data_IF_091350254666
#
_entry.id   IF_091350254666
#
_cell.length_a   1.000
_cell.length_b   1.000
_cell.length_c   1.000
_cell.angle_alpha   90.00
_cell.angle_beta   90.00
_cell.angle_gamma   90.00
#
_symmetry.space_group_name_H-M   'P 1'
#
loop_
_entity.id
_entity.type
_entity.pdbx_description
1 polymer ?
#
# COMPACT_ATOMS: atom_id res chain seq x y z
N UNK A 1 20.57 -2.12 -15.47
CA UNK A 1 19.36 -3.22 -15.91
C UNK A 1 19.13 -3.86 -15.00
N UNK A 2 17.95 -3.30 -14.07
CA UNK A 2 17.57 -3.72 -12.78
C UNK A 2 17.35 -5.26 -12.43
N UNK A 3 17.50 -6.49 -11.68
CA UNK A 3 17.56 -7.41 -11.16
C UNK A 3 15.98 -7.38 -11.77
N UNK A 4 15.54 -8.64 -12.35
CA UNK A 4 14.02 -8.76 -12.85
C UNK A 4 13.20 -8.70 -10.96
N UNK A 5 12.47 -7.43 -10.91
CA UNK A 5 12.08 -7.50 -9.67
C UNK A 5 10.63 -8.34 -9.96
N UNK A 6 10.41 -8.82 -9.05
CA UNK A 6 9.38 -10.12 -8.99
C UNK A 6 8.33 -9.50 -8.07
N UNK A 7 7.16 -9.66 -8.07
CA UNK A 7 6.29 -9.02 -7.47
C UNK A 7 5.36 -9.56 -6.56
N UNK A 8 6.31 -10.33 -5.95
CA UNK A 8 5.53 -11.51 -4.75
C UNK A 8 5.54 -11.04 -3.16
N UNK A 9 5.29 -11.81 -2.14
CA UNK A 9 5.43 -11.71 -0.68
C UNK A 9 4.44 -10.62 0.09
N UNK A 10 4.82 -10.00 1.07
CA UNK A 10 4.96 -8.81 1.60
C UNK A 10 5.70 -7.40 1.16
N UNK A 11 4.80 -6.02 0.45
CA UNK A 11 5.09 -5.27 0.10
C UNK A 11 5.04 -4.03 1.19
N UNK A 12 4.74 -3.72 2.31
CA UNK A 12 4.61 -2.22 3.14
C UNK A 12 4.61 -1.32 2.40
N UNK A 13 3.72 -0.87 2.52
CA UNK A 13 3.23 0.89 2.39
C UNK A 13 3.54 1.27 3.41
N UNK A 14 4.74 2.20 3.26
CA UNK A 14 5.08 2.93 4.48
C UNK A 14 4.32 4.64 4.75
N UNK A 15 4.18 4.52 6.12
CA UNK A 15 3.91 5.73 6.12
C UNK A 15 4.73 6.67 6.02
N UNK A 16 4.76 8.20 6.14
CA UNK A 16 5.37 9.01 6.82
C UNK A 16 5.55 9.60 7.88
N UNK A 17 6.98 10.14 8.61
CA UNK A 17 6.80 10.55 10.02
C UNK A 17 6.91 11.95 10.28
N UNK A 18 6.53 12.38 11.27
CA UNK A 18 6.28 14.34 11.48
C UNK A 18 7.28 14.07 12.31
N UNK A 19 8.21 15.43 12.53
CA UNK A 19 8.78 15.97 13.97
C UNK A 19 7.80 16.31 15.06
N UNK A 20 6.45 17.63 14.55
CA UNK A 20 5.69 17.62 15.47
C UNK A 20 3.72 17.95 15.23
N UNK A 21 3.58 18.06 15.65
CA UNK A 21 1.61 18.39 15.48
C UNK A 21 1.58 19.58 14.48
N UNK A 22 2.68 20.52 14.06
CA UNK A 22 2.93 21.39 12.93
C UNK A 22 2.79 20.57 11.53
N UNK A 23 2.90 19.44 11.52
CA UNK A 23 3.34 18.49 10.00
C UNK A 23 4.26 19.40 9.28
N UNK A 24 5.03 20.34 9.44
CA UNK A 24 5.69 20.78 8.48
C UNK A 24 6.94 20.34 7.50
N UNK A 25 7.23 19.43 9.46
CA UNK A 25 8.66 19.02 8.22
C UNK A 25 8.56 17.21 8.91
N UNK A 26 9.76 16.26 7.57
CA UNK A 26 9.01 15.35 7.83
C UNK A 26 10.36 14.96 9.32
N UNK A 27 10.26 13.72 10.13
CA UNK A 27 10.89 13.32 11.10
C UNK A 27 12.04 12.62 10.46
N UNK A 28 13.07 12.71 9.86
CA UNK A 28 13.75 11.67 8.58
C UNK A 28 14.69 10.45 9.42
N UNK A 29 14.52 10.45 11.20
CA UNK A 29 15.32 9.61 11.75
C UNK A 29 14.51 8.72 11.84
N UNK A 30 13.05 9.24 12.57
CA UNK A 30 12.01 8.18 12.76
C UNK A 30 11.82 7.41 12.07
N UNK A 31 11.60 8.17 10.45
CA UNK A 31 11.17 7.23 9.42
C UNK A 31 12.07 6.82 8.93
N UNK A 32 13.78 6.65 9.27
CA UNK A 32 14.56 5.91 9.14
C UNK A 32 14.43 4.82 10.43
N UNK A 33 14.16 4.86 11.43
CA UNK A 33 13.93 3.86 12.35
C UNK A 33 12.73 2.73 11.89
N UNK A 34 11.69 3.27 11.43
CA UNK A 34 10.53 2.70 10.70
C UNK A 34 10.97 1.57 9.69
N UNK A 35 12.16 1.88 8.84
CA UNK A 35 12.20 1.63 7.41
C UNK A 35 13.53 0.15 8.41
N UNK A 36 14.15 0.13 9.09
CA UNK A 36 15.20 -0.39 9.88
C UNK A 36 14.03 -1.15 10.36
N UNK A 37 13.40 -1.46 11.08
CA UNK A 37 12.33 -1.92 11.41
C UNK A 37 11.59 -3.34 10.42
N UNK A 38 11.02 -2.84 9.42
CA UNK A 38 10.68 -3.53 8.26
C UNK A 38 11.73 -4.33 7.96
N UNK A 39 13.01 -3.70 7.56
CA UNK A 39 13.99 -4.01 6.71
C UNK A 39 14.77 -5.07 7.84
N UNK A 40 13.99 -5.71 8.94
CA UNK A 40 14.36 -6.69 9.67
C UNK A 40 13.91 -8.07 9.18
N UNK A 41 12.79 -7.53 8.87
CA UNK A 41 11.82 -8.54 8.24
C UNK A 41 11.43 -9.09 7.08
N UNK A 42 11.35 -10.01 6.19
CA UNK A 42 11.46 -10.81 5.41
C UNK A 42 10.40 -10.35 4.15
N UNK A 43 10.42 -8.81 4.45
CA UNK A 43 9.77 -8.08 3.05
C UNK A 43 10.18 -8.65 1.82
N UNK A 44 9.49 -8.42 0.83
CA UNK A 44 9.77 -8.30 -0.24
C UNK A 44 10.27 -7.24 -0.82
N UNK A 45 9.75 -6.14 -1.02
CA UNK A 45 9.64 -4.40 -1.31
C UNK A 45 9.71 -3.46 -0.24
N UNK A 46 9.71 -2.19 -0.24
CA UNK A 46 9.27 -1.03 0.31
C UNK A 46 8.73 -0.09 -0.59
N UNK A 47 7.55 -0.10 -0.18
CA UNK A 47 6.73 1.27 -1.24
C UNK A 47 6.28 2.33 -0.24
N UNK A 48 7.09 3.25 -0.74
CA UNK A 48 6.87 4.92 -0.30
C UNK A 48 6.69 5.83 -1.15
N UNK A 49 6.12 6.89 -0.39
CA UNK A 49 5.09 8.13 -1.38
C UNK A 49 3.87 6.72 -2.28
N UNK A 50 3.53 6.49 -1.55
CA UNK A 50 1.64 5.69 -2.17
C UNK A 50 0.73 6.57 -0.83
N UNK A 51 -0.35 6.09 -1.15
CA UNK A 51 -1.69 6.50 -0.33
C UNK A 51 -1.23 6.46 1.69
N UNK A 52 -0.74 5.22 1.89
CA UNK A 52 -0.08 5.41 3.17
C UNK A 52 0.72 6.08 4.15
N UNK A 53 1.59 6.30 2.42
CA UNK A 53 2.68 7.61 2.90
C UNK A 53 2.41 8.56 2.64
N UNK A 54 0.97 9.08 2.75
CA UNK A 54 0.42 10.35 2.47
C UNK A 54 0.92 11.20 1.28
N UNK A 55 1.28 10.74 -0.15
CA UNK A 55 1.54 11.85 -0.83
C UNK A 55 1.11 12.24 -1.77
N UNK A 56 0.10 12.86 -1.19
CA UNK A 56 -1.44 13.55 -1.56
C UNK A 56 -0.64 15.19 -1.04
N UNK A 57 -0.48 15.12 0.03
CA UNK A 57 0.15 15.92 1.12
C UNK A 57 1.58 16.36 1.03
N UNK A 58 2.56 15.57 0.12
CA UNK A 58 3.83 15.42 0.42
C UNK A 58 4.12 16.55 -1.20
N UNK A 59 5.16 17.72 -0.80
CA UNK A 59 5.62 18.43 -1.44
C UNK A 59 6.65 17.34 -2.85
N UNK A 60 6.85 17.56 -4.11
CA UNK A 60 7.55 16.78 -4.92
C UNK A 60 9.15 16.34 -4.24
N UNK A 61 9.61 17.79 -2.99
CA UNK A 61 10.95 17.25 -2.86
C UNK A 61 10.68 16.63 -1.48
N UNK A 62 9.63 16.53 -0.98
CA UNK A 62 9.34 15.32 0.44
C UNK A 62 9.56 14.23 0.03
N UNK A 63 8.73 14.02 -1.20
CA UNK A 63 8.95 12.53 -2.18
C UNK A 63 9.71 11.87 -2.87
N UNK A 64 11.12 12.89 -2.99
CA UNK A 64 12.29 12.28 -3.71
C UNK A 64 12.82 12.49 -2.45
N UNK A 65 12.66 13.23 -1.19
CA UNK A 65 13.42 12.56 0.04
C UNK A 65 13.30 11.32 0.39
N UNK A 66 12.26 10.66 0.66
CA UNK A 66 11.61 9.65 1.52
C UNK A 66 12.23 8.66 0.72
N UNK A 67 12.07 8.77 -0.87
CA UNK A 67 13.01 7.51 -2.07
C UNK A 67 14.22 7.30 -1.59
N UNK A 68 15.42 8.75 -1.44
CA UNK A 68 16.42 8.67 -1.09
C UNK A 68 16.75 7.86 0.56
N UNK A 69 15.97 8.04 1.41
CA UNK A 69 16.06 7.77 2.33
C UNK A 69 15.95 6.31 2.60
N UNK A 70 14.77 5.64 1.76
CA UNK A 70 14.52 3.59 1.86
C UNK A 70 15.11 3.45 0.80
N UNK A 71 15.69 4.11 0.05
CA UNK A 71 17.25 3.35 -0.93
C UNK A 71 18.20 3.24 0.19
N UNK A 72 18.45 4.67 0.79
CA UNK A 72 19.95 4.39 1.80
C UNK A 72 19.70 3.67 2.66
N UNK A 73 18.48 3.01 3.24
CA UNK A 73 18.17 1.67 4.47
C UNK A 73 18.04 1.15 3.93
N UNK A 74 17.42 0.58 2.57
CA UNK A 74 17.14 -0.62 2.05
C UNK A 74 18.86 -1.54 1.19
N UNK A 75 19.79 -0.51 1.31
CA UNK A 75 20.98 -1.24 0.74
C UNK A 75 21.41 -2.07 -0.26
N UNK A 76 20.24 -1.98 -1.32
CA UNK A 76 19.59 -3.44 -2.41
C UNK A 76 19.22 -4.68 -1.83
N UNK A 77 19.30 -4.46 -0.49
CA UNK A 77 17.99 -5.47 -0.08
C UNK A 77 16.80 -5.95 -0.25
N UNK A 78 16.04 -5.22 -0.81
CA UNK A 78 14.98 -5.36 -1.38
C UNK A 78 14.68 -3.84 -2.46
N UNK A 79 13.91 -4.30 -3.36
CA UNK A 79 13.80 -3.29 -4.20
C UNK A 79 12.96 -1.79 -3.44
N UNK A 80 12.72 -0.46 -3.94
CA UNK A 80 12.47 0.63 -3.44
C UNK A 80 11.15 1.19 -4.57
N UNK A 81 9.83 0.84 -3.99
CA UNK A 81 8.36 1.54 -5.06
C UNK A 81 8.85 2.73 -4.54
N UNK A 82 8.37 3.85 -5.65
CA UNK A 82 8.11 5.32 -5.46
C UNK A 82 6.28 5.29 -5.94
N UNK A 83 5.56 5.76 -5.27
CA UNK A 83 3.67 6.17 -5.70
C UNK A 83 3.75 7.25 -6.74
N UNK A 84 3.27 7.08 -7.78
CA UNK A 84 2.68 7.79 -8.82
C UNK A 84 1.38 8.18 -8.37
N UNK A 85 1.33 9.36 -8.23
CA UNK A 85 -0.12 9.97 -7.83
C UNK A 85 -0.61 11.65 -8.61
N UNK A 86 -0.98 11.50 -9.90
CA UNK A 86 -0.82 12.54 -10.71
C UNK A 86 -2.34 12.14 -11.44
N UNK A 87 -3.08 13.24 -11.45
CA UNK A 87 -4.46 14.25 -12.42
C UNK A 87 -3.94 14.19 -14.03
N UNK A 88 -2.51 14.53 -14.37
CA UNK A 88 -2.25 14.97 -15.63
C UNK A 88 -1.36 14.05 -16.23
N UNK A 89 -1.53 13.51 -17.15
CA UNK A 89 -0.49 12.48 -18.00
C UNK A 89 1.05 12.85 -17.72
N UNK A 90 1.02 13.85 -18.10
CA UNK A 90 2.59 14.69 -18.45
C UNK A 90 3.21 14.78 -16.94
N UNK A 91 2.09 14.85 -16.04
CA UNK A 91 2.56 15.03 -14.38
C UNK A 91 3.31 13.32 -14.38
N UNK A 92 2.19 12.63 -14.48
CA UNK A 92 2.38 11.45 -14.32
C UNK A 92 4.12 10.92 -14.73
N UNK A 93 4.48 11.38 -15.76
CA UNK A 93 5.71 11.10 -16.72
C UNK A 93 6.88 11.61 -15.88
N UNK A 94 6.43 12.73 -15.85
CA UNK A 94 7.64 13.63 -15.38
C UNK A 94 7.68 12.76 -13.20
N UNK A 95 6.67 13.15 -12.50
CA UNK A 95 6.98 12.39 -11.69
C UNK A 95 7.60 10.85 -11.86
N UNK A 96 7.90 9.63 -12.83
CA UNK A 96 8.14 8.91 -12.94
C UNK A 96 9.96 9.03 -13.20
N UNK A 97 9.67 9.93 -14.36
CA UNK A 97 11.03 10.14 -14.28
C UNK A 97 12.38 10.74 -13.42
N UNK A 98 11.71 11.82 -12.57
CA UNK A 98 12.29 12.41 -11.14
C UNK A 98 12.54 11.21 -10.57
N UNK A 99 11.88 10.44 -9.92
CA UNK A 99 11.68 9.68 -8.82
C UNK A 99 12.48 8.35 -9.58
N UNK A 100 12.79 8.03 -10.59
CA UNK A 100 13.39 7.22 -11.16
C UNK A 100 14.76 7.50 -10.95
N UNK A 101 15.37 8.74 -11.44
CA UNK A 101 16.80 9.55 -11.03
C UNK A 101 16.99 9.65 -10.03
N UNK A 102 16.12 9.87 -8.89
CA UNK A 102 16.61 10.00 -7.63
C UNK A 102 16.61 8.63 -7.10
N UNK A 103 16.51 7.43 -7.72
CA UNK A 103 16.79 5.66 -7.20
C UNK A 103 15.99 4.86 -7.07
N UNK A 104 14.40 5.34 -7.53
CA UNK A 104 13.46 4.42 -7.34
C UNK A 104 13.43 3.09 -8.34
N UNK A 105 13.35 2.20 -7.56
CA UNK A 105 13.40 0.30 -8.95
C UNK A 105 12.14 0.32 -9.53
N UNK A 106 10.90 0.67 -8.92
CA UNK A 106 9.90 0.32 -9.59
C UNK A 106 8.38 1.59 -9.25
N UNK A 107 7.56 1.17 -9.38
CA UNK A 107 6.64 2.27 -8.89
C UNK A 107 5.13 1.80 -8.64
N UNK A 108 4.55 2.49 -7.86
CA UNK A 108 3.26 1.76 -6.82
C UNK A 108 2.33 3.06 -8.44
N UNK A 109 1.57 2.83 -9.51
CA UNK A 109 0.86 3.89 -10.27
C UNK A 109 -0.22 3.60 -9.78
N UNK A 110 -0.73 5.14 -9.30
CA UNK A 110 -2.85 5.19 -9.22
C UNK A 110 -3.23 5.85 -10.27
N UNK A 111 -4.60 5.77 -10.45
CA UNK A 111 -5.17 6.11 -11.32
C UNK A 111 -5.76 7.47 -11.32
N UNK A 112 -5.70 8.27 -12.04
CA UNK A 112 -6.08 9.84 -11.97
C UNK A 112 -7.54 10.14 -11.90
N UNK A 113 -7.47 10.87 -10.57
CA UNK A 113 -8.88 11.13 -10.00
C UNK A 113 -10.13 11.62 -11.05
N UNK A 114 -9.54 12.25 -12.32
CA UNK A 114 -10.08 13.33 -13.13
C UNK A 114 -10.93 12.61 -13.68
N UNK A 115 -10.82 11.14 -14.00
CA UNK A 115 -11.32 9.97 -14.77
C UNK A 115 -12.80 9.36 -14.17
N UNK A 116 -12.73 9.53 -12.68
CA UNK A 116 -14.12 9.27 -12.39
C UNK A 116 -15.13 9.78 -12.68
N UNK A 117 -15.41 10.99 -13.25
CA UNK A 117 -16.14 11.73 -13.78
C UNK A 117 -17.05 11.54 -14.59
N UNK A 118 -16.52 10.86 -15.50
CA UNK A 118 -17.54 10.21 -16.82
C UNK A 118 -16.56 8.90 -16.68
N UNK A 119 -17.67 7.28 -16.56
CA UNK A 119 -17.55 6.30 -16.20
C UNK A 119 -17.55 5.49 -17.73
N UNK A 120 -18.40 6.89 -18.45
CA UNK A 120 -18.37 5.28 -19.72
C UNK A 120 -16.68 5.85 -21.07
N UNK A 121 -16.02 6.91 -20.42
CA UNK A 121 -15.15 6.81 -21.47
C UNK A 121 -13.68 6.40 -20.10
N UNK A 122 -14.28 6.48 -18.95
CA UNK A 122 -12.76 5.96 -17.95
C UNK A 122 -11.71 5.05 -18.33
N UNK A 123 -12.49 4.01 -19.39
CA UNK A 123 -11.66 3.13 -19.70
C UNK A 123 -10.80 3.17 -20.47
N UNK A 124 -11.08 4.01 -21.41
CA UNK A 124 -9.93 4.57 -22.68
C UNK A 124 -8.96 5.75 -21.82
N UNK A 125 -9.58 6.56 -21.43
CA UNK A 125 -9.01 7.56 -20.86
C UNK A 125 -7.65 6.88 -19.88
N UNK A 126 -7.75 5.86 -18.85
CA UNK A 126 -7.17 5.07 -18.02
C UNK A 126 -5.70 4.25 -19.37
N UNK A 127 -6.43 3.97 -19.73
CA UNK A 127 -5.73 2.76 -20.69
C UNK A 127 -4.20 3.94 -21.41
N UNK A 128 -4.93 4.95 -22.15
CA UNK A 128 -3.99 6.13 -22.85
C UNK A 128 -3.10 6.71 -21.90
N UNK A 129 -3.64 6.67 -20.99
CA UNK A 129 -2.55 7.31 -19.72
C UNK A 129 -1.54 6.61 -19.65
N UNK A 130 -1.98 5.52 -19.31
CA UNK A 130 -1.05 4.32 -18.29
C UNK A 130 0.44 4.01 -19.80
N UNK A 131 -0.39 3.83 -20.91
CA UNK A 131 0.52 3.77 -22.20
C UNK A 131 1.41 4.58 -22.09
N UNK A 132 0.96 6.37 -22.52
CA UNK A 132 2.23 7.15 -22.24
C UNK A 132 3.04 7.49 -21.14
N UNK A 133 2.51 6.97 -19.92
CA UNK A 133 3.28 6.98 -18.92
C UNK A 133 4.67 5.62 -19.18
N UNK A 134 3.89 4.66 -19.86
CA UNK A 134 4.93 3.63 -19.79
C UNK A 134 5.80 3.54 -20.67
N UNK A 135 5.30 3.97 -22.28
CA UNK A 135 6.26 3.98 -23.02
C UNK A 135 7.15 5.33 -23.07
N UNK A 136 7.23 6.55 -22.17
CA UNK A 136 7.94 7.76 -22.02
C UNK A 136 9.08 6.84 -20.65
N UNK A 137 8.50 6.51 -19.66
CA UNK A 137 8.97 6.36 -18.34
C UNK A 137 10.01 4.99 -18.43
N UNK A 138 9.47 4.01 -19.36
CA UNK A 138 10.41 2.81 -19.37
C UNK A 138 11.20 2.04 -18.25
N UNK A 139 9.99 2.15 -16.91
CA UNK A 139 10.15 1.51 -15.46
C UNK A 139 9.31 0.34 -15.08
N UNK A 140 9.57 -0.82 -14.32
CA UNK A 140 8.91 -1.73 -14.38
C UNK A 140 7.65 -1.13 -13.37
N UNK A 141 6.08 -1.17 -13.01
CA UNK A 141 4.75 -0.55 -12.62
C UNK A 141 4.16 -1.96 -11.60
N UNK A 142 3.38 -1.25 -10.72
CA UNK A 142 2.32 -2.00 -10.20
C UNK A 142 1.02 -1.34 -10.07
N UNK A 143 0.11 -1.69 -10.62
CA UNK A 143 -1.15 -0.97 -10.83
C UNK A 143 -1.44 -0.79 -9.40
N UNK A 144 -2.36 0.00 -8.87
CA UNK A 144 -3.51 -0.38 -8.35
C UNK A 144 -4.82 0.27 -8.28
N UNK A 145 -5.54 -0.44 -7.96
CA UNK A 145 -7.53 -1.14 -8.36
C UNK A 145 -8.38 -2.17 -8.30
N UNK A 146 -9.01 -2.08 -8.29
CA UNK A 146 -10.12 -2.80 -8.91
C UNK A 146 -11.62 -2.75 -8.79
N UNK A 147 -12.09 -3.89 -8.99
CA UNK A 147 -13.80 -3.36 -9.34
C UNK A 147 -15.03 -3.42 -8.51
N UNK A 148 -14.04 -3.09 -7.17
CA UNK A 148 -15.10 -3.10 -5.64
C UNK A 148 -14.65 -1.52 -5.16
N UNK A 149 -13.16 -1.38 -6.02
CA UNK A 149 -13.17 0.21 -5.33
C UNK A 149 -13.94 1.38 -5.71
N UNK A 150 -13.69 2.46 -5.26
CA UNK A 150 -14.84 3.65 -6.17
C UNK A 150 -13.47 4.72 -6.25
N UNK A 151 -14.85 5.63 -7.24
CA UNK A 151 -13.82 6.54 -7.75
C UNK A 151 -13.02 6.05 -9.18
N UNK A 152 -12.31 6.87 -9.33
CA UNK A 152 -10.85 6.35 -10.49
C UNK A 152 -10.22 5.12 -10.23
N UNK A 153 -10.73 4.57 -8.71
CA UNK A 153 -9.94 2.74 -8.58
C UNK A 153 -11.00 1.62 -9.28
N UNK A 154 -12.20 2.11 -9.45
CA UNK A 154 -12.89 1.22 -10.08
C UNK A 154 -12.79 0.83 -10.93
N UNK A 155 -11.85 -0.19 -11.32
CA UNK A 155 -10.89 -0.97 -12.84
C UNK A 155 -11.86 -2.12 -13.07
N UNK A 156 -12.42 -2.39 -13.82
CA UNK A 156 -13.30 -3.89 -14.13
C UNK A 156 -11.84 -4.78 -14.53
N UNK A 157 -12.05 -6.01 -14.19
CA UNK A 157 -11.57 -7.04 -14.86
C UNK A 157 -10.64 -6.96 -16.52
N UNK A 158 -11.77 -6.57 -16.88
CA UNK A 158 -11.56 -6.58 -18.49
C UNK A 158 -10.81 -5.55 -18.39
N UNK A 159 -10.48 -4.38 -18.04
CA UNK A 159 -9.77 -3.04 -18.06
C UNK A 159 -7.94 -3.81 -17.53
N UNK A 160 -8.54 -4.47 -16.39
CA UNK A 160 -6.94 -4.69 -16.15
C UNK A 160 -6.71 -5.97 -17.46
N UNK A 161 -6.85 -6.47 -17.75
CA UNK A 161 -6.67 -7.80 -18.86
C UNK A 161 -5.86 -7.07 -19.92
N UNK A 162 -6.74 -5.86 -20.63
CA UNK A 162 -6.29 -5.10 -21.64
C UNK A 162 -4.90 -4.24 -21.16
N UNK A 163 -5.20 -3.47 -19.92
CA UNK A 163 -3.51 -2.74 -19.68
C UNK A 163 -2.89 -4.22 -19.38
N UNK A 164 -2.64 -5.38 -18.92
CA UNK A 164 -1.78 -6.13 -18.69
C UNK A 164 -1.19 -6.13 -20.02
N UNK A 165 -2.13 -6.28 -21.05
CA UNK A 165 -1.34 -6.98 -22.56
C UNK A 165 -0.85 -5.73 -23.20
N UNK A 166 -1.46 -4.26 -22.90
CA UNK A 166 -0.92 -3.47 -23.79
C UNK A 166 0.39 -2.63 -23.16
N UNK A 167 0.41 -2.91 -21.47
CA UNK A 167 1.51 -1.97 -21.38
C UNK A 167 2.36 -2.78 -21.04
N UNK A 168 3.86 -2.65 -21.88
CA UNK A 168 4.82 -3.25 -21.67
C UNK A 168 5.78 -3.63 -20.41
N UNK A 169 5.70 -2.09 -19.38
CA UNK A 169 7.09 -2.68 -18.08
C UNK A 169 5.63 -2.57 -16.96
N UNK A 170 4.34 -3.37 -16.60
CA UNK A 170 3.45 -3.54 -15.77
C UNK A 170 3.39 -4.77 -15.62
N UNK A 171 4.29 -5.12 -14.37
CA UNK A 171 4.68 -6.06 -13.61
C UNK A 171 3.99 -6.66 -12.77
N UNK A 172 2.95 -6.01 -12.40
CA UNK A 172 1.52 -6.14 -11.08
C UNK A 172 0.81 -5.53 -10.91
N UNK A 173 -0.18 -5.76 -9.97
CA UNK A 173 -1.12 -5.29 -9.74
C UNK A 173 -1.79 -5.39 -8.12
N UNK A 174 -1.82 -4.25 -7.54
CA UNK A 174 -2.66 -4.21 -6.13
C UNK A 174 -4.11 -4.19 -6.28
N UNK A 175 -4.50 -5.24 -6.26
CA UNK A 175 -6.30 -5.50 -6.35
C UNK A 175 -6.81 -4.82 -4.93
N UNK A 176 -8.01 -4.02 -4.94
CA UNK A 176 -8.72 -3.57 -3.64
C UNK A 176 -10.05 -4.42 -4.10
N UNK A 177 -10.30 -5.49 -3.31
CA UNK A 177 -11.66 -5.86 -2.99
C UNK A 177 -12.42 -6.01 -2.10
N UNK A 178 -12.43 -5.15 -1.42
CA UNK A 178 -12.75 -4.90 0.70
C UNK A 178 -12.43 -6.74 0.69
N UNK A 179 -14.07 -6.98 1.45
CA UNK A 179 -14.17 -8.29 1.45
C UNK A 179 -14.84 -9.48 -0.04
N UNK A 180 -14.60 -9.24 -0.59
CA UNK A 180 -15.46 -9.70 -1.99
C UNK A 180 -13.99 -10.19 -2.70
N UNK A 181 -14.18 -11.29 -2.40
CA UNK A 181 -13.25 -12.66 -2.76
C UNK A 181 -13.59 -13.00 -3.70
N UNK A 182 -14.72 -13.18 -4.53
CA UNK A 182 -15.39 -13.24 -5.59
C UNK A 182 -14.74 -12.29 -6.97
N UNK A 183 -15.00 -10.92 -6.37
CA UNK A 183 -13.88 -9.42 -7.52
C UNK A 183 -12.78 -9.89 -7.06
N UNK A 184 -11.95 -10.24 -6.37
CA UNK A 184 -10.43 -10.60 -6.47
C UNK A 184 -10.45 -12.09 -6.88
N UNK A 185 -10.87 -13.20 -7.41
CA UNK A 185 -10.95 -14.08 -8.47
C UNK A 185 -11.10 -13.63 -9.90
N UNK A 186 -12.06 -12.99 -10.03
CA UNK A 186 -12.24 -12.19 -11.15
C UNK A 186 -11.04 -11.56 -12.04
N UNK A 187 -10.67 -10.82 -11.26
CA UNK A 187 -9.00 -10.04 -11.33
C UNK A 187 -8.14 -10.86 -11.51
N UNK A 188 -7.77 -11.75 -10.64
CA UNK A 188 -6.79 -12.83 -10.46
C UNK A 188 -7.02 -13.57 -12.13
N UNK A 189 -8.33 -13.97 -12.22
CA UNK A 189 -8.23 -14.57 -13.52
C UNK A 189 -8.25 -14.04 -14.65
N UNK A 190 -8.43 -12.55 -15.00
CA UNK A 190 -8.17 -11.56 -16.16
C UNK A 190 -6.51 -11.74 -16.12
N UNK A 191 -6.03 -11.50 -15.37
CA UNK A 191 -4.60 -11.21 -15.27
C UNK A 191 -3.69 -12.21 -15.46
N UNK A 192 -3.93 -13.85 -14.87
CA UNK A 192 -3.41 -15.00 -15.24
C UNK A 192 -3.65 -14.78 -17.06
N UNK A 193 -5.11 -14.38 -17.79
CA UNK A 193 -5.31 -14.78 -18.94
C UNK A 193 -4.00 -14.07 -20.12
N UNK A 194 -3.85 -12.67 -19.23
CA UNK A 194 -2.85 -11.60 -19.73
C UNK A 194 -1.49 -12.57 -19.57
N UNK A 195 -1.15 -12.88 -18.32
CA UNK A 195 0.17 -13.51 -18.44
C UNK A 195 0.12 -14.50 -19.65
N UNK A 196 -1.04 -15.68 -19.85
CA UNK A 196 -1.01 -16.16 -21.01
C UNK A 196 -0.51 -16.00 -22.38
N UNK A 197 -1.51 -14.63 -22.75
CA UNK A 197 -1.15 -14.31 -24.12
C UNK A 197 -0.03 -13.66 -24.31
N UNK A 198 0.76 -12.94 -23.44
CA UNK A 198 1.42 -11.90 -23.15
C UNK A 198 3.01 -12.13 -23.00
N UNK A 199 3.14 -14.22 -22.28
CA UNK A 199 4.47 -14.18 -21.60
C UNK A 199 5.04 -13.84 -20.45
N UNK A 200 4.60 -12.32 -20.05
CA UNK A 200 5.11 -11.49 -18.84
C UNK A 200 4.47 -12.43 -17.78
N UNK A 201 5.13 -12.16 -16.51
CA UNK A 201 4.77 -12.52 -15.18
C UNK A 201 3.84 -11.06 -14.56
N UNK A 202 3.08 -11.40 -14.07
CA UNK A 202 2.42 -10.06 -13.56
C UNK A 202 1.86 -10.68 -12.04
N UNK A 203 2.65 -10.33 -11.04
CA UNK A 203 2.37 -10.51 -9.65
C UNK A 203 0.94 -9.60 -9.28
N UNK A 204 0.23 -10.79 -8.55
CA UNK A 204 -1.29 -10.14 -8.00
C UNK A 204 -1.02 -9.64 -6.29
N UNK A 205 -0.99 -8.74 -6.08
CA UNK A 205 -1.25 -8.51 -5.36
C UNK A 205 -2.27 -8.04 -3.89
N UNK A 206 -2.45 -8.49 -2.78
CA UNK A 206 -3.98 -7.82 -2.47
C UNK A 206 -3.86 -6.66 -1.16
N UNK A 207 -4.80 -5.99 -1.62
CA UNK A 207 -4.27 -4.54 -0.89
C UNK A 207 -5.21 -5.28 0.72
N UNK A 208 -5.99 -6.02 0.54
CA UNK A 208 -6.94 -6.34 2.34
C UNK A 208 -6.17 -6.66 2.96
N UNK A 209 -5.50 -6.50 3.93
CA UNK A 209 -5.14 -7.05 4.92
C UNK A 209 -5.84 -8.25 6.04
N UNK A 210 -7.32 -8.23 5.80
CA UNK A 210 -8.53 -8.79 6.26
C UNK A 210 -8.80 -10.30 5.75
N UNK A 211 -8.42 -10.24 4.13
CA UNK A 211 -8.62 -11.32 3.76
C UNK A 211 -7.17 -12.24 3.00
N UNK A 212 -5.86 -11.86 3.43
CA UNK A 212 -4.75 -12.37 3.18
C UNK A 212 -4.43 -13.41 2.95
N UNK A 213 -5.02 -14.74 3.71
CA UNK A 213 -4.81 -16.07 3.68
C UNK A 213 -5.74 -16.68 2.51
N UNK A 214 -6.97 -16.16 2.36
CA UNK A 214 -7.73 -16.45 1.24
C UNK A 214 -7.66 -15.96 -0.33
N UNK A 215 -7.20 -15.00 -0.07
CA UNK A 215 -6.44 -14.75 -1.75
C UNK A 215 -5.29 -14.95 -1.61
N UNK A 216 -4.50 -15.61 -1.31
CA UNK A 216 -2.93 -15.57 -1.69
C UNK A 216 -3.67 -17.85 -1.98
N UNK A 217 -4.15 -18.30 -1.53
CA UNK A 217 -4.91 -19.39 -1.56
C UNK A 217 -5.54 -19.54 -3.02
N UNK A 218 -6.11 -18.70 -3.23
CA UNK A 218 -6.81 -18.12 -5.16
C UNK A 218 -5.33 -18.28 -5.45
N UNK A 219 -4.22 -18.32 -5.21
CA UNK A 219 -3.04 -18.19 -6.28
C UNK A 219 -2.59 -17.17 -6.21
N UNK A 220 -3.66 -15.90 -5.44
CA UNK A 220 -2.37 -14.47 -5.21
C UNK A 220 -1.11 -14.47 -4.88
N UNK A 221 -0.21 -13.21 -5.33
CA UNK A 221 1.30 -13.56 -5.30
C UNK A 221 1.72 -12.82 -3.82
N UNK A 222 1.01 -12.16 -3.29
CA UNK A 222 1.43 -11.68 -1.89
C UNK A 222 0.14 -10.55 -1.55
N UNK A 223 0.97 -9.73 -0.46
CA UNK A 223 -0.15 -8.05 -0.93
C UNK A 223 0.98 -7.08 -0.55
N UNK A 224 0.33 -5.92 -0.64
CA UNK A 224 0.53 -4.43 -0.51
C UNK A 224 -0.32 -3.91 0.14
N UNK A 225 -0.29 -3.46 1.38
CA UNK A 225 -1.00 -2.78 2.50
C UNK A 225 -0.35 -1.86 3.75
N UNK A 226 -1.15 -1.17 4.06
CA UNK A 226 -0.62 -0.44 4.80
C UNK A 226 0.09 -0.73 6.06
N UNK A 227 -1.17 -1.98 6.95
CA UNK A 227 -1.44 -2.52 8.07
C UNK A 227 0.24 -3.11 8.39
N UNK A 228 0.80 -3.45 7.57
CA UNK A 228 2.43 -4.07 7.37
C UNK A 228 3.13 -2.73 8.34
N UNK A 229 3.11 -1.98 8.71
CA UNK A 229 3.71 -0.99 8.55
C UNK A 229 4.31 -1.39 10.43
N UNK A 230 3.14 -2.01 10.83
CA UNK A 230 3.28 -2.49 12.19
C UNK A 230 3.09 -4.20 12.84
N UNK A 231 3.14 -4.69 11.31
CA UNK A 231 2.64 -6.48 11.70
C UNK A 231 3.31 -6.80 10.27
N UNK A 232 4.40 -6.24 9.84
CA UNK A 232 4.93 -7.37 8.90
C UNK A 232 5.39 -8.53 9.11
N UNK A 233 6.40 -9.08 10.25
CA UNK A 233 6.54 -10.33 10.59
C UNK A 233 5.25 -10.90 10.71
N UNK A 234 4.26 -10.79 11.22
CA UNK A 234 2.79 -11.38 11.32
C UNK A 234 2.36 -11.27 9.79
N UNK A 235 2.66 -10.12 8.73
CA UNK A 235 2.04 -10.79 7.52
C UNK A 235 3.01 -11.55 6.40
N UNK A 236 4.31 -11.42 6.79
CA UNK A 236 5.38 -12.31 6.29
C UNK A 236 4.76 -14.18 6.91
N UNK A 237 4.89 -14.50 8.02
CA UNK A 237 4.47 -15.54 8.62
C UNK A 237 3.36 -15.91 7.90
N UNK A 238 2.16 -15.31 7.75
CA UNK A 238 1.27 -16.13 7.15
C UNK A 238 1.32 -16.19 5.53
N UNK A 239 2.55 -15.29 5.24
CA UNK A 239 2.60 -15.50 3.26
C UNK A 239 3.12 -16.96 3.26
N UNK A 240 4.27 -16.73 3.98
CA UNK A 240 5.81 -18.25 4.15
C UNK A 240 4.51 -19.28 4.43
N UNK A 241 3.46 -19.32 5.65
CA UNK A 241 2.41 -20.64 6.11
C UNK A 241 1.69 -21.12 4.57
N UNK A 242 1.29 -20.21 4.33
CA UNK A 242 -0.06 -20.11 3.06
C UNK A 242 1.07 -21.19 2.05
N UNK A 243 2.32 -20.63 1.40
CA UNK A 243 3.02 -20.86 0.12
C UNK A 243 3.45 -22.41 0.50
N UNK A 244 3.66 -22.93 2.11
CA UNK A 244 4.18 -24.12 2.29
C UNK A 244 2.63 -24.96 2.57
N UNK A 245 1.71 -24.67 2.20
CA UNK A 245 0.49 -25.68 2.57
C UNK A 245 0.25 -25.53 4.30
N UNK A 246 0.70 -25.06 4.99
CA UNK A 246 0.20 -24.58 6.57
C UNK A 246 -1.16 -23.60 6.80
N UNK A 247 -1.68 -23.97 6.23
CA UNK A 247 -3.13 -23.00 5.97
C UNK A 247 -3.75 -22.94 7.66
N UNK A 248 -3.45 -24.13 8.48
CA UNK A 248 -3.95 -24.43 9.53
C UNK A 248 -3.29 -23.31 10.53
N UNK A 249 -1.95 -23.13 10.70
CA UNK A 249 -1.57 -21.52 10.97
C UNK A 249 -1.47 -20.86 10.47
N UNK A 250 -1.84 -20.95 8.82
CA UNK A 250 -1.99 -19.06 8.51
C UNK A 250 -3.32 -18.19 8.66
N UNK A 251 -4.23 -19.24 9.05
CA UNK A 251 -5.62 -18.78 9.54
C UNK A 251 -5.77 -18.65 11.22
N UNK A 252 -4.38 -18.67 11.82
CA UNK A 252 -4.45 -19.15 13.07
C UNK A 252 -3.93 -17.83 13.61
N UNK A 253 -2.82 -17.18 12.47
CA UNK A 253 -2.49 -16.00 13.01
C UNK A 253 -3.22 -14.85 12.28
N UNK A 254 -4.27 -15.18 11.53
CA UNK A 254 -5.22 -14.01 10.47
C UNK A 254 -5.91 -13.85 11.70
N UNK A 255 -6.59 -14.86 12.37
CA UNK A 255 -7.49 -14.82 13.22
C UNK A 255 -7.14 -14.58 14.35
N UNK A 256 -5.97 -14.24 15.15
CA UNK A 256 -5.39 -13.68 16.32
C UNK A 256 -5.04 -12.16 15.86
N UNK A 257 -4.77 -11.73 14.86
CA UNK A 257 -4.70 -10.39 13.93
C UNK A 257 -6.53 -9.90 13.83
N UNK A 258 -7.72 -10.37 13.66
CA UNK A 258 -8.87 -10.25 13.67
C UNK A 258 -9.13 -9.11 14.77
N UNK A 259 -8.79 -8.83 15.90
CA UNK A 259 -9.24 -7.93 16.46
C UNK A 259 -8.68 -6.48 16.12
N UNK A 260 -7.49 -5.86 15.80
CA UNK A 260 -6.86 -5.04 15.36
C UNK A 260 -6.95 -5.03 13.40
N UNK A 261 -7.11 -5.91 13.68
CA UNK A 261 -7.84 -5.64 11.70
C UNK A 261 -9.35 -5.04 11.39
N UNK A 262 -10.24 -5.20 12.35
CA UNK A 262 -11.69 -4.90 12.61
C UNK A 262 -11.81 -3.65 13.07
N UNK A 263 -11.14 -3.37 14.24
CA UNK A 263 -10.59 -1.76 14.53
C UNK A 263 -10.65 -1.24 13.50
N UNK A 264 -8.86 -1.22 12.42
CA UNK A 264 -8.40 -0.84 11.59
C UNK A 264 -9.61 -0.23 10.68
N UNK A 265 -10.54 -1.00 10.16
CA UNK A 265 -11.42 -1.45 9.28
C UNK A 265 -13.22 -0.59 9.74
N UNK A 266 -12.97 -0.29 10.99
CA UNK A 266 -14.20 0.87 11.85
C UNK A 266 -15.74 -0.02 11.83
N UNK A 267 -15.01 -1.84 11.79
CA UNK A 267 -16.00 -2.57 12.33
C UNK A 267 -16.43 -2.53 13.45
N UNK A 268 -15.82 -2.15 14.22
CA UNK A 268 -16.21 -1.95 15.81
C UNK A 268 -17.11 -0.88 16.09
N UNK A 269 -17.01 0.34 15.29
CA UNK A 269 -17.52 1.54 15.78
C UNK A 269 -18.77 2.16 14.44
N UNK A 270 -19.18 1.18 13.82
CA UNK A 270 -20.55 1.38 12.49
C UNK A 270 -19.60 2.96 11.66
N UNK A 271 -19.58 3.68 11.33
CA UNK A 271 -19.15 4.51 10.10
C UNK A 271 -18.52 5.58 11.20
N UNK A 272 -17.06 4.88 11.14
CA UNK A 272 -16.16 6.07 11.54
C UNK A 272 -15.72 7.18 9.99
N UNK A 273 -15.29 8.65 10.88
CA UNK A 273 -14.95 9.24 9.82
C UNK A 273 -13.72 9.59 9.77
N UNK A 274 -13.13 9.14 10.21
CA UNK A 274 -11.30 8.96 10.33
C UNK A 274 -11.03 8.43 9.21
N UNK A 275 -9.77 8.96 8.11
CA UNK A 275 -9.36 7.77 7.22
C UNK A 275 -8.66 6.66 7.94
N UNK A 276 -8.18 5.88 7.56
CA UNK A 276 -8.53 4.55 8.05
C UNK A 276 -6.57 4.51 7.73
N UNK A 277 -5.92 4.83 6.73
CA UNK A 277 -4.40 4.70 6.66
C UNK A 277 -4.30 5.52 8.10
N UNK A 278 -4.62 6.58 8.72
CA UNK A 278 -4.45 7.62 10.09
C UNK A 278 -4.31 5.95 11.02
N UNK A 279 -5.10 5.43 10.88
CA UNK A 279 -5.26 4.00 12.18
C UNK A 279 -3.91 3.17 12.26
N UNK A 280 -3.75 2.64 11.02
CA UNK A 280 -2.54 2.18 10.39
C UNK A 280 -1.17 3.25 11.35
N UNK A 281 -1.04 4.31 11.10
CA UNK A 281 -0.19 5.24 11.97
C UNK A 281 -0.41 5.35 13.26
N UNK A 282 -1.18 5.38 13.98
CA UNK A 282 -1.97 5.12 15.22
C UNK A 282 -1.52 3.77 15.76
N UNK A 283 -1.89 2.63 15.20
CA UNK A 283 -1.32 1.37 15.66
C UNK A 283 0.01 1.24 15.88
N UNK A 284 0.87 1.50 15.01
CA UNK A 284 2.26 1.39 14.52
C UNK A 284 2.85 2.61 16.10
N UNK A 285 2.48 3.31 15.96
CA UNK A 285 2.68 4.34 17.40
C UNK A 285 2.36 4.11 18.42
N UNK A 286 1.20 3.43 19.16
CA UNK A 286 0.96 2.80 19.83
C UNK A 286 2.00 1.48 20.48
N UNK A 287 2.29 1.25 19.33
CA UNK A 287 2.90 -0.44 19.57
C UNK A 287 4.88 0.54 19.24
N UNK A 288 4.71 1.54 19.55
CA UNK A 288 6.21 2.31 19.71
C UNK A 288 7.33 2.09 18.32
N UNK A 289 6.65 1.67 17.37
CA UNK A 289 7.16 1.60 15.76
C UNK A 289 7.55 3.08 15.22
N UNK A 290 6.85 3.99 15.07
CA UNK A 290 7.18 5.30 15.48
C UNK A 290 6.74 6.75 16.67
N UNK A 291 7.56 7.28 16.90
CA UNK A 291 7.78 8.52 17.99
C UNK A 291 5.98 9.22 18.00
N UNK A 292 5.31 8.99 16.84
CA UNK A 292 4.40 10.28 16.81
C UNK A 292 3.49 10.16 15.79
N UNK A 293 2.17 10.14 15.66
CA UNK A 293 1.28 9.71 15.06
C UNK A 293 0.65 10.69 14.16
N UNK A 294 0.72 11.46 13.90
CA UNK A 294 0.44 12.92 12.97
C UNK A 294 0.63 13.04 11.79
N UNK A 295 -0.48 13.31 11.28
CA UNK A 295 -1.19 13.08 9.50
C UNK A 295 -1.36 14.79 9.39
N UNK A 296 -0.96 15.14 8.30
CA UNK A 296 -1.71 16.49 7.49
C UNK A 296 -2.97 16.36 7.13
N UNK A 297 -3.57 17.65 7.68
CA UNK A 297 -5.04 17.97 7.14
C UNK A 297 -4.75 17.58 5.50
N UNK A 298 -6.18 17.51 4.80
CA UNK A 298 -7.78 17.46 5.47
C UNK A 298 -7.86 16.12 6.38
N UNK A 299 -6.56 15.41 6.83
CA UNK A 299 -6.85 14.26 7.50
C UNK A 299 -6.81 14.63 9.23
N UNK A 300 -8.30 14.36 9.47
CA UNK A 300 -8.80 14.52 10.92
C UNK A 300 -7.85 13.17 11.91
N UNK A 301 -7.31 13.43 12.90
CA UNK A 301 -7.17 12.67 14.34
C UNK A 301 -8.26 11.89 14.30
N UNK A 302 -7.61 11.00 15.03
CA UNK A 302 -8.32 9.18 15.57
C UNK A 302 -8.78 10.10 17.01
N UNK A 303 -10.28 9.62 17.04
CA UNK A 303 -11.06 10.26 18.73
C UNK A 303 -9.89 9.07 19.69
N UNK A 304 -9.93 9.79 21.17
CA UNK A 304 -9.22 9.44 22.10
C UNK A 304 -9.99 7.94 21.98
N UNK A 305 -11.57 7.62 21.98
CA UNK A 305 -12.14 6.83 22.30
C UNK A 305 -11.80 5.33 21.49
N UNK A 306 -11.62 5.77 19.53
CA UNK A 306 -11.07 5.22 18.90
C UNK A 306 -9.51 4.45 19.25
N UNK A 307 -8.87 5.43 19.98
CA UNK A 307 -7.57 5.10 20.20
C UNK A 307 -7.43 3.97 20.81
N UNK A 308 -8.54 4.11 22.52
CA UNK A 308 -8.83 2.96 23.55
C UNK A 308 -8.89 2.08 22.85
N UNK A 309 -9.71 2.06 21.53
CA UNK A 309 -10.38 0.84 21.39
C UNK A 309 -9.55 -0.19 19.84
N UNK A 310 -8.51 0.74 19.79
CA UNK A 310 -7.17 0.00 19.12
C UNK A 310 -6.60 -0.36 19.98
N UNK A 311 -5.96 0.20 21.00
CA UNK A 311 -5.49 -0.07 21.83
C UNK A 311 -5.49 -1.56 22.93
N UNK A 312 -7.05 -1.35 23.32
CA UNK A 312 -7.53 -2.73 22.94
C UNK A 312 -7.51 -4.26 22.56
N UNK A 313 -7.83 -3.71 21.07
CA UNK A 313 -7.72 -4.72 19.80
C UNK A 313 -6.42 -5.20 19.71
N UNK A 314 -5.10 -4.10 19.66
CA UNK A 314 -3.51 -4.76 19.70
C UNK A 314 -3.38 -5.52 20.92
N UNK A 315 -3.93 -5.60 22.33
CA UNK A 315 -4.11 -6.31 23.04
C UNK A 315 -5.03 -7.73 22.83
N UNK A 316 -5.80 -7.92 22.43
CA UNK A 316 -6.60 -9.03 22.08
C UNK A 316 -5.80 -9.89 21.00
N UNK A 317 -5.12 -9.13 20.17
CA UNK A 317 -4.00 -9.51 19.35
C UNK A 317 -2.99 -10.47 19.76
N UNK A 318 -2.88 -10.25 20.89
CA UNK A 318 -1.78 -10.49 21.61
C UNK A 318 -0.19 -9.51 21.05
N UNK A 319 -0.68 -8.65 20.49
CA UNK A 319 0.69 -7.33 20.56
C UNK A 319 0.69 -6.40 21.97
N UNK A 320 1.79 -6.04 22.44
CA UNK A 320 1.83 -5.06 23.54
C UNK A 320 2.09 -3.74 23.42
N UNK A 321 0.79 -3.00 23.53
CA UNK A 321 0.94 -1.71 23.22
C UNK A 321 2.26 -0.97 24.51
N UNK A 322 2.83 0.05 23.86
CA UNK A 322 3.63 0.50 25.12
C UNK A 322 3.30 1.80 25.67
N UNK A 323 2.20 2.50 24.66
CA UNK A 323 1.64 3.46 24.94
C UNK A 323 0.16 3.72 25.62
N UNK A 324 -0.18 4.57 26.74
CA UNK A 324 -1.34 4.80 26.87
C UNK A 324 -2.34 5.05 25.72
N UNK A 325 -3.36 5.37 25.79
CA UNK A 325 -4.54 5.82 24.60
C UNK A 325 -4.92 6.86 25.08
N UNK A 326 -4.62 8.26 24.35
CA UNK A 326 -4.91 9.55 24.53
C UNK A 326 -5.22 10.18 23.61
N UNK A 327 -5.61 11.41 23.21
CA UNK A 327 -6.39 12.82 22.34
C UNK A 327 -4.89 12.33 21.43
N UNK A 328 -5.27 12.25 20.07
CA UNK A 328 -4.02 13.15 19.00
C UNK A 328 -4.78 14.36 18.89
N UNK A 329 -3.84 14.89 18.69
CA UNK A 329 -4.10 16.73 18.27
C UNK A 329 -4.17 17.34 17.09
N UNK A 330 -5.01 17.84 17.28
CA UNK A 330 -5.15 18.06 15.21
C UNK A 330 -4.13 18.88 15.09
N UNK A 331 -3.39 18.65 13.83
CA UNK A 331 -2.29 19.29 12.98
C UNK A 331 -2.57 21.20 12.77
N UNK A 332 -1.79 21.91 13.05
CA UNK A 332 -1.22 23.33 13.36
C UNK A 332 -1.32 23.99 12.43
N UNK A 333 -1.21 23.48 11.05
CA UNK A 333 -1.24 23.91 9.69
C UNK A 333 -2.41 24.95 9.39
#
# INVERSE_FOLDING_TARGET
MGKNFKVEGVLPSVCVVYKDKSCRELDEEAYRELLRYLLQTDISALVVGGHAGEAECLSMEERLRVIKIAKEEAKGKVPVLGGIIADATWMAIEQGKIQRDAGADAFLFCPPTIIAWDPNTAENLLIEHVKRFDKQVKMPFIMFGGPTSEGSYQILPKTLKRLAIEAENLVGWKITTRYDLGAFRGCLRALREAEKQTGKQIGVLNAGDHILVETIREGGDGTLNGGSIYRAAEDVEIYKAVKKGDIVKAYAIQDKLRPITDAIRGVLYGYSHTYFHYRYKVAAWLLGKIPRPYMRLPMLPVSKEEVEVMRDALIKSGMKPVREAQAIEVSDM
#
